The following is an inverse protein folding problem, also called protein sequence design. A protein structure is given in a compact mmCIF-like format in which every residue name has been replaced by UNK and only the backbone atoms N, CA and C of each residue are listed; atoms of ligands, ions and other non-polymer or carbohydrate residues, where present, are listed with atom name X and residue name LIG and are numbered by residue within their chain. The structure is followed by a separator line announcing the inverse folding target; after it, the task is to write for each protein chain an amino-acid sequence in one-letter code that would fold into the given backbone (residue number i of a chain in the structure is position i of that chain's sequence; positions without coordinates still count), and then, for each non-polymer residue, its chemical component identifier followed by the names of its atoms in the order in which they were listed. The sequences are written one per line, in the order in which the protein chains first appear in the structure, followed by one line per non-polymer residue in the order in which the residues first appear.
data_IF_702329570668
#
_entry.id   IF_702329570668
#
_cell.length_a   1.000
_cell.length_b   1.000
_cell.length_c   1.000
_cell.angle_alpha   90.00
_cell.angle_beta   90.00
_cell.angle_gamma   90.00
#
_symmetry.space_group_name_H-M   'P 1'
#
loop_
_entity.id
_entity.type
_entity.pdbx_description
1 polymer ?
#
# COMPACT_ATOMS: atom_id res chain seq x y z
N UNK A 1 -13.72 -0.69 -2.79
CA UNK A 1 -13.21 -0.34 -1.82
C UNK A 1 -14.48 1.12 -1.67
N UNK A 2 -15.43 0.98 -0.22
CA UNK A 2 -16.20 1.57 0.16
C UNK A 2 -15.45 2.75 0.36
N UNK A 3 -16.41 4.40 0.56
CA UNK A 3 -15.72 5.83 1.17
C UNK A 3 -15.36 5.74 2.35
N UNK A 4 -15.60 4.95 3.23
CA UNK A 4 -15.36 4.25 5.02
C UNK A 4 -14.36 3.78 5.06
N UNK A 5 -13.70 2.92 4.29
CA UNK A 5 -12.38 2.09 4.67
C UNK A 5 -11.54 3.36 3.87
N UNK A 6 -11.71 3.49 2.62
CA UNK A 6 -10.54 4.60 1.98
C UNK A 6 -10.01 5.51 3.06
N UNK A 7 -11.25 6.22 3.74
CA UNK A 7 -10.48 7.34 4.86
C UNK A 7 -9.80 6.60 6.07
N UNK A 8 -10.69 5.40 6.23
CA UNK A 8 -9.84 4.57 8.13
C UNK A 8 -8.31 4.59 7.13
N UNK A 9 -7.70 3.90 5.98
CA UNK A 9 -6.34 3.87 5.79
C UNK A 9 -5.85 4.87 5.91
N UNK A 10 -6.86 6.06 4.73
CA UNK A 10 -5.87 7.28 4.94
C UNK A 10 -5.35 7.82 6.20
N UNK A 11 -6.32 7.78 7.32
CA UNK A 11 -6.30 8.53 8.53
C UNK A 11 -4.80 7.60 8.76
N UNK A 12 -4.71 6.06 9.04
CA UNK A 12 -3.45 5.73 9.69
C UNK A 12 -2.10 6.02 8.79
N UNK A 13 -2.12 6.00 7.45
CA UNK A 13 -1.43 6.31 6.68
C UNK A 13 -0.84 8.22 6.25
N UNK A 14 -1.57 8.82 6.37
CA UNK A 14 -1.61 10.39 6.10
C UNK A 14 -0.16 10.78 6.41
N UNK A 15 0.25 10.97 7.60
CA UNK A 15 1.53 11.61 8.18
C UNK A 15 2.77 10.81 7.41
N UNK A 16 3.12 9.75 7.03
CA UNK A 16 4.01 9.19 6.38
C UNK A 16 3.98 9.48 4.93
N UNK A 17 3.52 9.56 4.56
CA UNK A 17 2.90 9.91 2.99
C UNK A 17 2.74 11.41 2.38
N UNK A 18 2.48 12.63 3.25
CA UNK A 18 2.42 13.57 3.44
C UNK A 18 3.68 14.62 3.08
N UNK A 19 3.73 15.45 2.49
CA UNK A 19 5.00 16.36 1.78
C UNK A 19 4.67 17.55 2.20
N UNK A 20 5.78 18.08 2.49
CA UNK A 20 5.77 20.10 2.76
C UNK A 20 5.72 20.55 1.18
N UNK A 21 4.97 21.31 1.30
CA UNK A 21 5.06 22.59 0.34
C UNK A 21 6.36 23.68 -0.22
N UNK A 22 6.53 23.69 -1.57
CA UNK A 22 8.00 24.48 -1.52
C UNK A 22 7.59 25.02 -2.17
N UNK A 23 8.72 26.66 -2.29
CA UNK A 23 8.53 27.81 -3.07
C UNK A 23 8.23 27.10 -4.66
N UNK A 24 8.76 26.31 -5.40
CA UNK A 24 8.78 25.87 -6.64
C UNK A 24 7.64 25.32 -7.33
N UNK A 25 6.86 23.98 -6.26
CA UNK A 25 5.93 23.88 -6.54
C UNK A 25 5.05 23.16 -5.07
N UNK A 26 4.00 23.06 -5.24
CA UNK A 26 2.50 22.21 -4.06
C UNK A 26 3.24 20.86 -4.91
N UNK A 27 3.00 20.12 -3.17
CA UNK A 27 3.13 18.42 -3.03
C UNK A 27 1.76 18.51 -3.26
N UNK A 28 1.94 16.99 -4.29
CA UNK A 28 0.84 16.13 -4.23
C UNK A 28 0.30 15.68 -3.15
N UNK A 29 -1.23 15.69 -3.00
CA UNK A 29 -1.82 15.64 -1.66
C UNK A 29 -1.86 14.10 -1.55
N UNK A 30 -1.60 14.03 0.06
CA UNK A 30 -1.43 12.47 0.65
C UNK A 30 -3.08 11.78 0.03
N UNK A 31 -3.54 12.47 -0.23
CA UNK A 31 -5.04 11.60 -0.61
C UNK A 31 -5.10 11.31 -2.10
N UNK A 32 -4.55 11.86 -3.11
CA UNK A 32 -3.99 11.99 -3.91
C UNK A 32 -3.52 10.69 -4.27
N UNK A 33 -2.10 10.69 -3.64
CA UNK A 33 -0.95 10.00 -3.69
C UNK A 33 -1.25 8.61 -3.43
N UNK A 34 -2.42 8.01 -2.21
CA UNK A 34 -3.14 7.07 -1.92
C UNK A 34 -4.14 6.47 -2.95
N UNK A 35 -4.93 7.72 -4.06
CA UNK A 35 -5.70 7.13 -5.13
C UNK A 35 -4.65 6.81 -6.06
N UNK A 36 -3.79 6.85 -6.56
CA UNK A 36 -2.74 6.56 -7.40
C UNK A 36 -2.10 5.07 -6.81
N UNK A 37 -1.61 5.16 -6.03
CA UNK A 37 -1.13 3.90 -5.31
C UNK A 37 -2.48 2.57 -5.54
N UNK A 38 -3.44 2.79 -5.23
CA UNK A 38 -4.94 1.77 -4.94
C UNK A 38 -4.91 1.71 -6.54
N UNK A 39 -5.18 2.65 -7.19
CA UNK A 39 -5.07 2.35 -8.96
C UNK A 39 -4.08 1.38 -9.15
N UNK A 40 -3.11 1.50 -9.36
CA UNK A 40 -2.06 0.05 -9.06
C UNK A 40 -2.24 -0.36 -8.86
N UNK A 41 -2.50 -1.26 -7.28
CA UNK A 41 -2.84 -2.39 -6.54
C UNK A 41 -3.93 -3.09 -7.33
N UNK A 42 -5.05 -2.14 -7.94
CA UNK A 42 -6.38 -2.80 -8.43
C UNK A 42 -6.20 -3.35 -9.32
N UNK A 43 -4.98 -2.85 -10.26
CA UNK A 43 -5.46 -2.92 -12.01
C UNK A 43 -3.97 -3.63 -12.41
N UNK A 44 -2.89 -3.52 -11.27
CA UNK A 44 -1.61 -4.08 -11.89
C UNK A 44 -1.40 -3.38 -13.34
N UNK A 45 -2.02 -2.43 -13.85
CA UNK A 45 -1.11 -1.41 -15.05
C UNK A 45 0.09 -0.56 -14.77
N UNK A 46 0.47 -0.35 -15.83
CA UNK A 46 1.86 0.24 -15.74
C UNK A 46 2.07 1.49 -15.45
N UNK A 47 2.97 1.98 -14.73
CA UNK A 47 3.31 3.17 -14.21
C UNK A 47 2.83 4.81 -15.61
N UNK A 48 2.96 4.44 -16.63
CA UNK A 48 2.89 5.11 -17.65
C UNK A 48 1.33 5.53 -17.55
N UNK A 49 0.55 4.41 -18.04
CA UNK A 49 -0.48 4.37 -18.45
C UNK A 49 -1.44 5.41 -17.08
N UNK A 50 -0.71 5.14 -15.83
CA UNK A 50 -1.26 5.97 -14.58
C UNK A 50 -0.93 7.08 -14.40
N UNK A 51 0.33 7.38 -14.56
CA UNK A 51 1.27 8.30 -14.56
C UNK A 51 0.39 9.66 -16.08
N UNK A 52 -0.22 9.19 -17.28
CA UNK A 52 -0.85 9.96 -18.23
C UNK A 52 -2.73 10.22 -17.40
N UNK A 53 -3.38 9.15 -16.51
CA UNK A 53 -4.55 9.24 -16.12
C UNK A 53 -4.58 10.38 -15.11
N UNK A 54 -3.86 10.32 -13.87
CA UNK A 54 -3.13 11.49 -13.27
C UNK A 54 -2.64 12.54 -13.41
N UNK A 55 -2.08 12.85 -14.92
CA UNK A 55 -1.72 14.10 -15.25
C UNK A 55 0.06 14.14 -14.21
N UNK A 56 0.66 12.99 -14.01
CA UNK A 56 1.70 13.48 -13.40
C UNK A 56 3.06 12.47 -13.98
N UNK A 57 3.78 12.94 -13.65
CA UNK A 57 5.48 12.24 -14.84
C UNK A 57 5.99 10.41 -14.04
N UNK A 58 6.11 9.84 -14.67
CA UNK A 58 6.38 8.51 -14.84
C UNK A 58 7.13 8.09 -13.64
N UNK A 59 8.25 8.53 -12.75
CA UNK A 59 9.09 8.72 -12.12
C UNK A 59 7.89 9.15 -10.91
N UNK A 60 7.43 9.69 -10.79
CA UNK A 60 6.37 10.66 -9.67
C UNK A 60 5.57 9.30 -9.43
N UNK A 61 4.80 9.16 -10.00
CA UNK A 61 3.53 7.86 -10.13
C UNK A 61 5.14 6.49 -9.74
N UNK A 62 5.73 6.06 -9.61
CA UNK A 62 6.35 4.81 -9.14
C UNK A 62 7.16 5.42 -7.84
N UNK A 63 7.43 6.70 -7.83
CA UNK A 63 8.15 6.58 -6.36
C UNK A 63 6.84 6.80 -5.40
N UNK A 64 5.41 7.87 -5.80
CA UNK A 64 4.26 7.79 -5.01
C UNK A 64 3.81 6.11 -4.52
N UNK A 65 3.80 4.96 -5.81
CA UNK A 65 3.82 3.57 -5.31
C UNK A 65 4.63 3.04 -4.33
N UNK A 66 6.05 3.18 -4.59
CA UNK A 66 6.55 2.55 -3.26
C UNK A 66 6.76 3.72 -2.03
N UNK A 67 6.47 4.20 -2.20
CA UNK A 67 5.96 5.65 -0.83
C UNK A 67 5.25 4.83 -0.19
N UNK A 68 4.04 5.13 -0.72
CA UNK A 68 2.73 4.70 -0.18
C UNK A 68 2.63 2.70 0.35
N UNK A 69 3.03 2.24 -0.46
CA UNK A 69 3.26 0.88 -0.32
C UNK A 69 4.39 0.84 1.31
N UNK A 70 5.47 1.40 1.24
CA UNK A 70 5.97 1.09 2.51
C UNK A 70 4.95 1.93 3.12
N UNK A 71 4.46 2.70 3.58
CA UNK A 71 3.68 3.54 4.94
C UNK A 71 2.56 2.55 4.80
N UNK A 72 1.61 1.68 4.05
CA UNK A 72 0.93 0.62 4.28
C UNK A 72 1.54 -0.83 5.38
N UNK A 73 2.65 -1.06 4.84
CA UNK A 73 3.67 -2.04 5.75
C UNK A 73 3.91 -1.55 6.85
N UNK A 74 4.43 -0.38 7.02
CA UNK A 74 4.85 0.02 8.42
C UNK A 74 3.30 0.18 9.41
N UNK A 75 2.76 0.43 8.43
CA UNK A 75 1.22 0.78 9.74
C UNK A 75 0.28 0.00 9.95
N UNK A 76 -0.04 -1.38 8.97
CA UNK A 76 -0.61 -2.06 8.77
C UNK A 76 -0.02 -3.36 9.28
N UNK A 77 1.27 -3.56 8.88
CA UNK A 77 1.68 -5.03 9.12
C UNK A 77 1.37 -6.11 10.21
N UNK A 78 1.57 -5.64 11.66
CA UNK A 78 1.00 -5.87 13.05
C UNK A 78 -0.30 -6.41 12.74
N UNK A 79 -0.83 -5.65 12.13
CA UNK A 79 -2.81 -5.77 12.54
C UNK A 79 -3.25 -6.79 11.21
N UNK A 80 -2.26 -7.19 10.12
CA UNK A 80 -3.12 -7.92 9.07
C UNK A 80 -2.08 -8.96 8.85
N UNK A 81 -0.85 -9.41 9.58
CA UNK A 81 0.12 -10.36 9.28
C UNK A 81 0.43 -10.81 10.92
N UNK A 82 0.14 -11.94 11.30
CA UNK A 82 -0.44 -12.56 12.47
C UNK A 82 1.29 -12.98 12.65
N UNK A 83 2.08 -12.82 13.61
CA UNK A 83 3.45 -13.70 13.81
C UNK A 83 3.38 -15.64 14.21
N UNK A 84 3.46 -15.72 13.63
CA UNK A 84 3.12 -17.65 13.48
C UNK A 84 3.88 -18.17 14.90
N UNK A 85 3.20 -18.83 15.53
CA UNK A 85 3.33 -19.12 17.08
C UNK A 85 4.05 -20.35 16.61
N UNK A 86 4.66 -21.62 17.56
CA UNK A 86 5.02 -22.19 17.80
C UNK A 86 3.74 -23.37 17.34
N UNK A 87 3.11 -23.27 17.77
CA UNK A 87 1.71 -24.07 17.56
C UNK A 87 1.20 -24.25 16.16
N UNK A 88 0.94 -22.97 15.52
CA UNK A 88 0.81 -22.66 13.82
C UNK A 88 1.63 -23.35 13.01
N UNK A 89 3.05 -23.73 13.51
CA UNK A 89 4.12 -24.23 12.53
C UNK A 89 3.95 -25.63 13.16
N UNK A 90 3.53 -26.25 14.51
CA UNK A 90 3.05 -27.77 13.99
C UNK A 90 1.83 -27.83 13.79
N UNK A 91 1.02 -27.54 13.41
CA UNK A 91 -0.35 -27.50 12.61
C UNK A 91 0.16 -27.74 11.10
N UNK A 92 1.23 -26.71 10.50
CA UNK A 92 1.50 -26.58 9.76
C UNK A 92 1.96 -28.04 8.91
N UNK A 93 3.36 -28.80 9.95
CA UNK A 93 3.82 -29.50 9.41
C UNK A 93 2.85 -30.69 9.51
N UNK A 94 1.85 -31.21 11.07
CA UNK A 94 0.45 -31.98 11.05
C UNK A 94 0.12 -32.27 9.62
N UNK A 95 -0.29 -31.21 9.23
CA UNK A 95 -0.98 -31.58 7.56
C UNK A 95 -0.47 -31.53 6.54
N UNK A 96 1.12 -31.08 6.75
CA UNK A 96 2.14 -31.29 5.79
C UNK A 96 1.92 -33.33 5.59
N UNK A 97 2.29 -33.86 6.59
CA UNK A 97 2.92 -35.03 6.72
C UNK A 97 1.81 -35.67 6.44
N UNK A 98 0.04 -35.70 6.42
CA UNK A 98 -1.07 -36.06 6.42
C UNK A 98 -1.28 -36.19 4.71
N UNK A 99 -0.98 -35.07 4.03
CA UNK A 99 -0.97 -35.39 2.62
C UNK A 99 0.10 -35.99 1.72
N UNK A 100 1.11 -36.45 2.50
CA UNK A 100 2.06 -37.22 2.19
C UNK A 100 1.71 -39.14 2.17
N UNK A 101 0.63 -39.04 3.36
CA UNK A 101 0.36 -40.69 3.25
C UNK A 101 -0.68 -40.96 2.52
#
# INVERSE_FOLDING_TARGET
MSRFQFNTLYLKIKNEISKQNTLFRESIPAKEKLGVCLRFLATGDSYQTIAFSFRLGHSTVQGIVIEVCNAIILKLKEECIKTPQKEDWEQIVNEFILYTT
#
